data_IF_035768452242
#
_entry.id   IF_035768452242
#
_cell.length_a   1.000
_cell.length_b   1.000
_cell.length_c   1.000
_cell.angle_alpha   90.00
_cell.angle_beta   90.00
_cell.angle_gamma   90.00
#
_symmetry.space_group_name_H-M   'P 1'
#
loop_
_entity.id
_entity.type
_entity.pdbx_description
1 polymer ?
#
# COMPACT_ATOMS: atom_id res chain seq x y z
N UNK A 1 2.27 -10.96 20.19
CA UNK A 1 2.80 -11.83 20.35
C UNK A 1 2.15 -12.37 18.79
N UNK A 2 3.49 -12.72 17.95
CA UNK A 2 3.14 -12.99 16.52
C UNK A 2 2.59 -14.61 16.84
N UNK A 3 1.21 -14.85 15.52
CA UNK A 3 0.64 -16.01 15.51
C UNK A 3 1.10 -17.16 15.02
N UNK A 4 2.59 -17.24 14.97
CA UNK A 4 3.03 -17.99 14.06
C UNK A 4 4.26 -18.57 14.87
N UNK A 5 4.31 -18.41 16.45
CA UNK A 5 5.24 -18.92 17.00
C UNK A 5 4.12 -19.90 17.40
N UNK A 6 4.43 -21.43 17.03
CA UNK A 6 3.97 -22.70 16.89
C UNK A 6 3.74 -23.06 18.23
N UNK A 7 1.97 -22.73 18.98
CA UNK A 7 1.49 -24.37 19.70
C UNK A 7 0.99 -24.80 19.07
N UNK A 8 0.60 -26.16 18.99
CA UNK A 8 -0.12 -27.14 18.75
C UNK A 8 -1.62 -27.06 17.62
N UNK A 9 -1.20 -27.32 16.22
CA UNK A 9 -1.83 -28.02 15.74
C UNK A 9 -2.94 -29.11 15.95
N UNK A 10 -3.66 -29.27 17.10
CA UNK A 10 -4.71 -30.11 17.31
C UNK A 10 -5.94 -29.71 18.04
N UNK A 11 -6.92 -29.04 17.43
CA UNK A 11 -7.98 -29.57 17.51
C UNK A 11 -9.11 -28.20 16.61
N UNK A 12 -9.19 -28.28 15.43
CA UNK A 12 -10.20 -27.48 14.87
C UNK A 12 -11.71 -27.64 14.64
N UNK A 13 -12.00 -29.21 14.84
CA UNK A 13 -13.65 -29.51 15.14
C UNK A 13 -14.49 -28.65 15.75
N UNK A 14 -13.98 -28.61 17.38
CA UNK A 14 -14.96 -28.29 18.25
C UNK A 14 -15.40 -26.70 18.18
N UNK A 15 -14.25 -26.00 17.68
CA UNK A 15 -14.46 -24.30 17.57
C UNK A 15 -15.42 -23.96 16.29
N UNK A 16 -15.09 -24.90 15.23
CA UNK A 16 -15.69 -24.78 14.62
C UNK A 16 -17.14 -24.87 14.75
N UNK A 17 -17.57 -25.53 15.26
CA UNK A 17 -18.98 -26.10 15.58
C UNK A 17 -19.60 -24.64 16.54
N UNK A 18 -18.93 -24.37 17.17
CA UNK A 18 -19.95 -22.87 18.22
C UNK A 18 -19.81 -21.93 16.96
N UNK A 19 -18.76 -21.71 16.25
CA UNK A 19 -19.05 -20.64 15.52
C UNK A 19 -20.27 -20.62 15.05
N UNK A 20 -20.63 -22.15 14.40
CA UNK A 20 -21.73 -22.35 13.71
C UNK A 20 -23.05 -22.46 14.47
N UNK A 21 -23.22 -22.71 15.72
CA UNK A 21 -24.01 -22.41 17.08
C UNK A 21 -24.98 -21.02 16.68
N UNK A 22 -23.97 -20.49 17.11
CA UNK A 22 -24.15 -19.18 17.18
C UNK A 22 -24.93 -18.29 16.21
N UNK A 23 -25.01 -18.72 14.84
CA UNK A 23 -25.30 -18.30 13.60
C UNK A 23 -26.77 -18.76 13.62
N UNK A 24 -27.21 -19.91 13.55
CA UNK A 24 -28.92 -20.40 14.10
C UNK A 24 -29.93 -19.57 14.69
N UNK A 25 -28.99 -19.17 16.05
CA UNK A 25 -29.81 -17.55 16.67
C UNK A 25 -30.09 -16.14 15.81
N UNK A 26 -29.36 -16.55 14.22
CA UNK A 26 -29.37 -14.99 13.96
C UNK A 26 -29.90 -15.47 12.88
N UNK A 27 -30.19 -16.43 11.99
CA UNK A 27 -30.63 -16.83 10.72
C UNK A 27 -32.34 -17.13 11.02
N UNK A 28 -33.21 -16.42 11.49
CA UNK A 28 -34.59 -16.17 10.41
C UNK A 28 -34.81 -14.59 10.47
N UNK A 29 -34.70 -14.61 9.22
CA UNK A 29 -35.38 -13.57 8.55
C UNK A 29 -35.77 -13.59 7.26
N UNK A 30 -36.87 -12.97 6.25
CA UNK A 30 -37.07 -13.66 5.42
C UNK A 30 -36.56 -12.90 4.06
N UNK A 31 -36.49 -13.84 2.93
CA UNK A 31 -36.00 -13.29 1.40
C UNK A 31 -36.84 -12.05 1.14
N UNK A 32 -36.29 -11.17 0.69
CA UNK A 32 -36.93 -10.23 0.23
C UNK A 32 -36.10 -8.43 -0.03
N UNK A 33 -35.76 -8.26 -1.41
CA UNK A 33 -35.33 -6.99 -2.13
C UNK A 33 -33.94 -6.25 -1.62
N UNK A 34 -33.35 -5.77 -2.65
CA UNK A 34 -32.38 -4.74 -2.57
C UNK A 34 -32.54 -3.57 -2.67
N UNK A 35 -31.96 -2.92 -0.85
CA UNK A 35 -31.93 -1.75 -0.21
C UNK A 35 -30.60 -2.00 0.66
N UNK A 36 -30.28 -0.99 0.68
CA UNK A 36 -28.63 -1.12 1.80
C UNK A 36 -29.73 -0.82 2.96
N UNK A 37 -28.01 -2.39 3.74
CA UNK A 37 -28.78 -2.45 5.00
C UNK A 37 -28.29 -1.51 5.81
N UNK A 38 -29.29 -0.47 6.48
CA UNK A 38 -29.00 0.15 7.30
C UNK A 38 -28.33 -0.43 8.55
N UNK A 39 -27.35 0.28 9.53
CA UNK A 39 -26.46 -0.20 10.45
C UNK A 39 -27.57 -0.55 11.63
N UNK A 40 -27.13 -1.66 12.21
CA UNK A 40 -27.47 -2.32 13.67
C UNK A 40 -27.21 -1.00 14.64
N UNK A 41 -27.73 0.17 15.15
CA UNK A 41 -28.01 0.98 16.10
C UNK A 41 -26.69 0.38 16.99
N UNK A 42 -25.85 0.97 17.20
CA UNK A 42 -24.79 0.17 18.70
C UNK A 42 -24.94 0.78 19.71
N UNK A 43 -24.99 0.01 20.84
CA UNK A 43 -25.30 0.75 22.20
C UNK A 43 -24.19 1.04 23.22
N UNK A 44 -23.87 2.24 23.68
CA UNK A 44 -23.10 2.67 24.50
C UNK A 44 -22.50 1.41 25.42
N UNK A 45 -21.12 0.84 25.45
CA UNK A 45 -20.67 -0.78 25.93
C UNK A 45 -20.79 -1.49 25.64
N UNK A 46 -21.32 -1.29 23.94
CA UNK A 46 -20.71 -2.33 23.00
C UNK A 46 -19.37 -2.70 22.66
N UNK A 47 -19.33 -4.75 23.49
CA UNK A 47 -18.20 -4.89 22.50
C UNK A 47 -18.01 -4.92 21.41
N UNK A 48 -17.45 -4.34 20.20
CA UNK A 48 -17.60 -4.24 18.72
C UNK A 48 -15.82 -4.79 18.11
N UNK A 49 -15.56 -5.90 17.24
CA UNK A 49 -14.58 -6.20 16.53
C UNK A 49 -13.47 -5.44 15.64
N UNK A 50 -13.32 -4.48 15.61
CA UNK A 50 -13.00 -3.22 14.52
C UNK A 50 -11.35 -3.33 14.12
N UNK A 51 -11.06 -3.02 12.54
CA UNK A 51 -10.11 -2.80 12.49
C UNK A 51 -9.64 -1.28 11.98
N UNK A 52 -8.46 -0.90 12.19
CA UNK A 52 -8.28 0.31 11.94
C UNK A 52 -7.18 0.32 10.54
N UNK A 53 -8.37 1.49 9.66
CA UNK A 53 -8.49 1.38 8.04
C UNK A 53 -7.41 3.18 7.90
N UNK A 54 -7.03 3.97 8.62
CA UNK A 54 -6.67 4.84 8.81
C UNK A 54 -5.82 5.37 9.96
N UNK A 55 -4.93 5.80 10.04
CA UNK A 55 -3.64 6.02 11.06
C UNK A 55 -4.46 7.36 11.86
N UNK A 56 -4.56 7.46 13.29
CA UNK A 56 -4.91 8.90 13.98
C UNK A 56 -3.90 10.00 12.54
N UNK A 57 -4.69 11.17 12.42
CA UNK A 57 -3.90 12.22 11.90
C UNK A 57 -4.46 13.33 12.55
N UNK A 58 -3.26 14.13 12.58
CA UNK A 58 -3.46 15.46 13.85
C UNK A 58 -4.51 15.33 14.54
N UNK A 59 -5.35 16.00 15.08
CA UNK A 59 -6.33 16.16 16.01
C UNK A 59 -7.36 14.64 16.17
N UNK A 60 -7.52 14.09 14.28
CA UNK A 60 -8.13 13.31 14.37
C UNK A 60 -7.72 11.50 14.77
N UNK A 61 -8.84 11.07 15.79
CA UNK A 61 -8.68 9.41 16.08
C UNK A 61 -8.53 8.60 14.54
N UNK A 62 -8.01 7.53 14.97
CA UNK A 62 -7.86 6.28 14.11
C UNK A 62 -9.67 6.13 13.09
N UNK A 63 -9.48 5.57 12.16
CA UNK A 63 -10.66 5.60 11.04
C UNK A 63 -11.10 4.17 11.25
N UNK A 64 -11.73 3.52 12.24
CA UNK A 64 -12.50 2.26 12.63
C UNK A 64 -12.99 1.32 11.35
N UNK A 65 -13.00 0.51 11.18
CA UNK A 65 -14.05 -0.14 9.97
C UNK A 65 -14.43 -1.42 10.83
N UNK A 66 -15.71 -2.09 10.54
CA UNK A 66 -16.62 -3.79 11.00
C UNK A 66 -16.34 -4.44 9.80
N UNK A 67 -16.51 -4.28 8.99
CA UNK A 67 -15.76 -4.75 7.55
C UNK A 67 -14.24 -5.25 7.42
N UNK A 68 -14.10 -6.17 8.22
CA UNK A 68 -12.45 -6.94 8.63
C UNK A 68 -12.43 -7.38 7.45
N UNK A 69 -10.47 -6.94 6.78
CA UNK A 69 -10.33 -7.37 5.50
C UNK A 69 -8.64 -8.03 6.23
N UNK A 70 -8.18 -9.22 5.93
CA UNK A 70 -7.09 -9.64 5.99
C UNK A 70 -6.74 -9.97 4.29
N UNK A 71 -5.21 -9.10 4.25
CA UNK A 71 -4.52 -9.11 2.76
C UNK A 71 -3.87 -9.94 2.65
N UNK A 72 -3.60 -11.00 1.78
CA UNK A 72 -2.67 -11.77 1.40
C UNK A 72 -2.29 -11.28 0.06
N UNK A 73 -1.11 -12.59 -0.14
CA UNK A 73 -0.44 -11.95 -1.54
C UNK A 73 -1.71 -11.59 -2.65
N UNK A 74 -1.72 -12.76 -2.92
CA UNK A 74 -2.83 -13.32 -3.79
C UNK A 74 -4.13 -13.06 -4.03
N UNK A 75 -5.14 -13.08 -2.82
CA UNK A 75 -6.19 -13.00 -2.41
C UNK A 75 -6.32 -11.87 -0.99
N UNK A 76 -7.70 -11.66 -1.37
CA UNK A 76 -7.91 -10.63 0.28
C UNK A 76 -9.08 -11.00 0.84
N UNK A 77 -8.88 -12.13 2.18
CA UNK A 77 -10.06 -12.61 2.94
C UNK A 77 -10.97 -11.60 3.60
N UNK A 78 -12.47 -11.36 3.44
CA UNK A 78 -13.00 -10.59 4.37
C UNK A 78 -14.47 -11.51 5.12
N UNK A 79 -13.86 -11.48 6.25
CA UNK A 79 -15.02 -12.74 6.92
C UNK A 79 -15.99 -12.35 6.77
N UNK A 80 -16.54 -10.55 7.43
CA UNK A 80 -17.76 -10.49 7.45
C UNK A 80 -18.62 -10.04 5.95
N UNK A 81 -17.92 -10.05 5.02
CA UNK A 81 -18.49 -10.00 3.96
C UNK A 81 -18.71 -11.17 2.94
N UNK A 82 -19.56 -11.24 2.46
CA UNK A 82 -19.84 -12.71 1.33
C UNK A 82 -19.93 -12.30 0.14
N UNK A 83 -19.42 -11.24 -0.54
CA UNK A 83 -18.96 -10.79 -1.75
C UNK A 83 -17.11 -11.41 -2.09
N UNK A 84 -17.54 -11.82 -3.45
CA UNK A 84 -16.23 -12.66 -3.92
C UNK A 84 -16.32 -11.24 -5.16
N UNK A 85 -14.71 -11.12 -5.20
CA UNK A 85 -14.59 -10.47 -6.69
C UNK A 85 -13.25 -10.98 -7.40
N UNK A 86 -12.71 -10.14 -7.99
CA UNK A 86 -11.84 -10.24 -8.86
C UNK A 86 -11.35 -8.59 -9.31
N UNK A 87 -9.93 -7.99 -8.81
CA UNK A 87 -9.00 -7.21 -9.19
C UNK A 87 -9.62 -6.56 -10.36
N UNK A 88 -10.47 -5.14 -10.50
CA UNK A 88 -10.34 -4.41 -11.63
C UNK A 88 -9.55 -4.11 -12.75
N UNK A 89 -7.90 -4.25 -12.52
CA UNK A 89 -6.70 -4.08 -12.84
C UNK A 89 -6.59 -5.43 -13.79
N UNK A 90 -7.44 -6.34 -13.47
CA UNK A 90 -7.27 -8.17 -14.31
C UNK A 90 -8.29 -7.35 -15.73
N UNK A 91 -7.97 -7.21 -16.80
CA UNK A 91 -8.82 -7.11 -18.00
C UNK A 91 -9.54 -8.50 -18.94
N UNK A 92 -8.22 -9.55 -18.96
CA UNK A 92 -8.61 -10.50 -19.61
C UNK A 92 -9.59 -11.31 -18.72
N UNK A 93 -10.55 -11.64 -19.88
CA UNK A 93 -11.89 -12.00 -19.56
C UNK A 93 -11.71 -13.63 -19.60
N UNK A 94 -11.07 -14.55 -19.86
CA UNK A 94 -10.41 -15.62 -19.66
C UNK A 94 -9.45 -16.17 -18.19
N UNK A 95 -8.69 -15.02 -18.20
CA UNK A 95 -8.14 -15.07 -16.82
C UNK A 95 -9.58 -14.96 -15.65
N UNK A 96 -9.98 -13.69 -15.70
CA UNK A 96 -11.51 -13.75 -14.78
C UNK A 96 -11.95 -14.70 -14.83
N UNK A 97 -12.41 -15.23 -15.85
CA UNK A 97 -12.93 -17.14 -15.86
C UNK A 97 -12.61 -17.90 -15.00
N UNK A 98 -11.27 -18.12 -15.48
CA UNK A 98 -10.09 -18.94 -14.75
C UNK A 98 -10.12 -18.90 -13.24
N UNK A 99 -9.88 -17.37 -12.56
CA UNK A 99 -10.38 -16.90 -11.37
C UNK A 99 -10.99 -16.99 -10.92
N UNK A 100 -12.70 -17.01 -11.20
CA UNK A 100 -13.54 -17.14 -10.88
C UNK A 100 -13.80 -18.64 -10.11
N UNK A 101 -13.61 -19.87 -11.13
CA UNK A 101 -13.56 -20.98 -10.72
C UNK A 101 -12.27 -21.62 -9.66
N UNK A 102 -11.72 -20.77 -9.32
CA UNK A 102 -10.18 -20.83 -8.03
C UNK A 102 -11.21 -20.08 -7.55
N UNK A 103 -12.02 -19.86 -6.92
CA UNK A 103 -12.78 -18.85 -6.14
C UNK A 103 -13.48 -19.87 -5.50
N UNK A 104 -14.31 -20.63 -5.98
CA UNK A 104 -15.54 -21.77 -5.88
C UNK A 104 -14.98 -23.04 -5.51
N UNK A 105 -13.27 -23.40 -5.66
CA UNK A 105 -12.76 -24.23 -4.90
C UNK A 105 -12.64 -24.15 -3.66
N UNK A 106 -12.79 -22.77 -2.95
CA UNK A 106 -12.48 -22.54 -1.71
C UNK A 106 -13.29 -22.80 -0.86
N UNK A 107 -13.96 -24.18 -0.77
CA UNK A 107 -14.75 -24.70 0.31
C UNK A 107 -14.48 -24.82 1.51
N UNK A 108 -13.25 -24.70 1.95
CA UNK A 108 -12.81 -24.67 3.30
C UNK A 108 -13.24 -23.43 4.07
N UNK A 109 -13.61 -22.43 3.46
CA UNK A 109 -14.04 -20.80 3.60
C UNK A 109 -15.59 -21.18 3.98
N UNK A 110 -16.19 -21.59 5.40
CA UNK A 110 -17.90 -21.62 5.46
C UNK A 110 -18.42 -20.14 5.35
N UNK A 111 -18.07 -19.50 6.13
CA UNK A 111 -18.03 -18.27 5.66
C UNK A 111 -17.33 -16.54 5.41
N UNK A 112 -17.57 -15.53 4.71
CA UNK A 112 -16.75 -14.77 4.07
C UNK A 112 -16.39 -14.55 2.97
N UNK A 113 -15.86 -14.04 2.30
CA UNK A 113 -15.55 -13.80 0.95
C UNK A 113 -14.13 -13.01 0.65
N UNK A 114 -13.71 -13.53 -1.00
CA UNK A 114 -12.61 -13.22 -0.99
C UNK A 114 -12.37 -12.37 -2.33
N UNK A 115 -11.28 -11.50 -2.01
CA UNK A 115 -11.31 -11.16 -3.58
C UNK A 115 -10.03 -11.51 -3.86
N UNK A 116 -9.37 -11.20 -5.24
CA UNK A 116 -8.44 -11.77 -6.18
C UNK A 116 -7.65 -10.48 -6.31
N UNK A 117 -6.41 -10.45 -6.09
CA UNK A 117 -5.56 -9.35 -5.98
C UNK A 117 -4.76 -9.10 -7.73
N UNK A 118 -4.31 -8.34 -8.30
CA UNK A 118 -3.79 -8.65 -9.42
C UNK A 118 -2.89 -9.10 -9.61
N UNK A 119 -1.78 -9.37 -8.19
CA UNK A 119 -0.93 -10.50 -8.07
C UNK A 119 -1.30 -11.79 -8.46
N UNK A 120 -2.21 -11.91 -8.72
CA UNK A 120 -2.50 -13.38 -9.20
C UNK A 120 -2.46 -13.84 -10.41
N UNK A 121 -2.32 -13.17 -11.46
CA UNK A 121 -2.01 -13.39 -12.78
C UNK A 121 -1.13 -14.42 -13.04
N UNK A 122 -1.61 -15.30 -13.88
CA UNK A 122 -0.87 -16.51 -14.09
C UNK A 122 -0.55 -17.59 -13.48
N UNK A 123 -0.63 -17.15 -11.57
CA UNK A 123 -0.49 -17.82 -10.27
C UNK A 123 -1.37 -19.05 -10.87
N UNK A 124 -0.83 -20.64 -10.32
CA UNK A 124 -1.50 -21.46 -10.31
C UNK A 124 -2.73 -21.51 -8.84
N UNK A 125 -3.92 -22.61 -9.68
CA UNK A 125 -4.62 -23.02 -8.59
C UNK A 125 -4.34 -23.36 -7.16
N UNK A 126 -3.39 -23.97 -6.98
CA UNK A 126 -2.45 -24.13 -5.28
C UNK A 126 -2.11 -23.12 -4.96
N UNK A 127 -1.45 -22.00 -5.39
CA UNK A 127 -1.14 -21.06 -4.92
C UNK A 127 -2.09 -20.06 -4.04
N UNK A 128 -2.97 -19.89 -4.99
CA UNK A 128 -4.18 -18.89 -4.43
C UNK A 128 -5.04 -19.76 -3.27
N UNK A 129 -5.12 -21.10 -3.51
CA UNK A 129 -5.82 -22.10 -2.42
C UNK A 129 -5.20 -22.11 -1.16
N UNK A 130 -3.68 -22.18 -1.06
CA UNK A 130 -2.56 -21.96 -0.33
C UNK A 130 -2.69 -20.35 0.41
N UNK A 131 -2.69 -19.23 -0.03
CA UNK A 131 -2.71 -18.24 0.44
C UNK A 131 -3.71 -18.34 1.21
N UNK A 132 -4.94 -18.44 0.35
CA UNK A 132 -6.67 -18.06 0.73
C UNK A 132 -6.81 -18.86 2.19
N UNK A 133 -6.41 -20.25 2.36
CA UNK A 133 -6.20 -20.92 3.56
C UNK A 133 -5.62 -20.56 4.99
N UNK A 134 -4.23 -19.87 4.35
CA UNK A 134 -3.65 -19.54 5.52
C UNK A 134 -3.99 -17.97 5.93
N UNK A 135 -5.06 -17.15 5.25
CA UNK A 135 -6.01 -16.11 6.11
C UNK A 135 -6.95 -16.65 6.68
N UNK A 136 -7.63 -17.34 5.98
CA UNK A 136 -9.09 -18.40 6.87
C UNK A 136 -8.18 -18.40 8.35
N UNK A 137 -6.94 -19.28 8.47
CA UNK A 137 -6.29 -19.54 9.84
C UNK A 137 -6.20 -18.51 10.94
N UNK A 138 -5.57 -17.31 10.00
CA UNK A 138 -5.46 -16.41 11.22
C UNK A 138 -7.00 -15.86 11.75
N UNK A 139 -8.01 -14.91 10.64
CA UNK A 139 -9.02 -15.57 11.19
C UNK A 139 -10.00 -16.23 12.58
N UNK A 140 -9.50 -17.49 12.13
CA UNK A 140 -9.77 -18.25 13.39
C UNK A 140 -9.26 -18.02 14.30
N UNK A 141 -7.69 -17.21 14.57
CA UNK A 141 -7.34 -17.51 15.45
C UNK A 141 -7.79 -15.60 16.15
N UNK A 142 -7.73 -14.89 15.44
CA UNK A 142 -8.44 -13.36 15.37
C UNK A 142 -10.14 -13.90 16.07
N UNK A 143 -10.78 -14.68 15.58
CA UNK A 143 -12.43 -14.51 16.02
C UNK A 143 -12.51 -15.60 17.62
N UNK A 144 -11.12 -16.81 17.74
CA UNK A 144 -11.50 -17.12 19.01
C UNK A 144 -10.43 -16.28 19.54
N UNK A 145 -9.93 -15.32 19.65
CA UNK A 145 -9.11 -14.42 21.14
C UNK A 145 -10.54 -13.25 21.09
N UNK A 146 -10.95 -12.83 19.95
CA UNK A 146 -11.39 -11.73 20.23
C UNK A 146 -13.08 -12.06 21.33
N UNK A 147 -13.10 -13.50 21.57
CA UNK A 147 -14.55 -14.04 22.24
C UNK A 147 -14.12 -14.09 23.23
N UNK A 148 -12.86 -14.39 23.60
CA UNK A 148 -11.99 -14.50 24.99
C UNK A 148 -11.53 -13.56 25.91
N UNK A 149 -10.96 -12.34 25.30
CA UNK A 149 -10.77 -10.60 25.50
C UNK A 149 -11.91 -9.91 25.90
N UNK A 150 -11.76 -9.19 26.63
CA UNK A 150 -12.62 -8.09 26.83
C UNK A 150 -11.97 -6.81 26.31
N UNK A 151 -12.93 -5.91 25.76
CA UNK A 151 -12.52 -4.87 25.35
C UNK A 151 -12.03 -3.42 26.11
N UNK A 152 -11.12 -2.42 26.46
CA UNK A 152 -10.57 -2.68 24.75
C UNK A 152 -9.01 -3.68 24.67
N UNK A 153 -8.76 -3.92 23.71
CA UNK A 153 -7.78 -5.35 23.65
C UNK A 153 -7.42 -5.23 22.55
N UNK A 154 -6.20 -5.55 22.16
CA UNK A 154 -5.33 -5.71 20.53
C UNK A 154 -5.55 -7.00 20.47
N UNK A 155 -6.38 -7.69 19.77
CA UNK A 155 -6.56 -9.01 19.05
C UNK A 155 -5.72 -9.67 17.99
N UNK A 156 -5.55 -8.53 16.87
CA UNK A 156 -4.47 -8.68 15.92
C UNK A 156 -3.62 -7.60 15.47
N UNK A 157 -2.03 -7.84 15.47
CA UNK A 157 -1.26 -6.67 14.66
C UNK A 157 -1.33 -6.75 13.46
N UNK A 158 -1.20 -6.78 12.74
CA UNK A 158 -0.74 -6.87 11.25
C UNK A 158 0.99 -7.20 10.79
N UNK A 159 1.56 -8.09 10.63
CA UNK A 159 2.67 -8.51 11.19
C UNK A 159 4.14 -7.19 10.07
N UNK A 160 4.81 -7.75 11.45
CA UNK A 160 6.25 -6.57 10.86
C UNK A 160 6.26 -6.36 8.89
N UNK A 161 6.82 -4.76 9.29
CA UNK A 161 7.18 -4.11 8.11
C UNK A 161 7.33 -5.17 6.83
N UNK A 162 8.30 -6.08 7.50
CA UNK A 162 9.35 -7.07 6.60
C UNK A 162 8.13 -7.87 5.72
N UNK A 163 7.18 -8.33 6.19
CA UNK A 163 6.00 -9.29 5.80
C UNK A 163 5.31 -8.33 4.80
N UNK A 164 4.95 -7.03 5.11
CA UNK A 164 4.47 -6.01 3.87
C UNK A 164 5.30 -5.85 3.04
N UNK A 165 6.14 -5.63 2.70
CA UNK A 165 7.54 -5.59 1.74
C UNK A 165 7.16 -7.12 1.02
N UNK A 166 7.49 -8.38 1.47
CA UNK A 166 7.53 -9.45 0.85
C UNK A 166 5.91 -9.73 0.02
N UNK A 167 5.01 -9.58 1.01
CA UNK A 167 3.63 -9.74 0.24
C UNK A 167 3.60 -9.00 -0.99
N UNK A 168 3.80 -7.25 -0.87
CA UNK A 168 3.16 -6.49 -1.80
C UNK A 168 4.17 -6.46 -2.65
N UNK A 169 5.68 -6.68 -3.09
CA UNK A 169 6.92 -6.34 -3.80
C UNK A 169 7.52 -7.54 -3.91
N UNK A 170 7.54 -8.73 -3.39
CA UNK A 170 8.67 -9.93 -3.79
C UNK A 170 7.75 -10.20 -5.09
N UNK A 171 7.83 -9.90 -6.37
CA UNK A 171 7.51 -10.15 -7.23
C UNK A 171 8.22 -11.29 -8.50
N UNK A 172 7.80 -11.70 -9.87
CA UNK A 172 8.55 -12.49 -9.91
C UNK A 172 9.73 -12.12 -10.85
N UNK A 173 9.51 -10.81 -11.37
CA UNK A 173 10.58 -10.07 -11.86
C UNK A 173 12.11 -9.75 -11.03
N UNK A 174 11.54 -9.20 -9.77
CA UNK A 174 12.63 -9.43 -8.46
C UNK A 174 13.54 -10.44 -8.21
N UNK A 175 14.57 -10.06 -8.85
CA UNK A 175 16.34 -11.16 -8.62
C UNK A 175 16.54 -11.41 -7.03
N UNK A 176 16.14 -10.82 -6.11
CA UNK A 176 17.03 -10.64 -4.85
C UNK A 176 15.99 -9.97 -4.18
N UNK A 177 15.94 -10.42 -2.75
CA UNK A 177 15.89 -9.48 -1.53
C UNK A 177 16.94 -10.23 -0.38
N UNK A 178 17.20 -8.91 -0.25
CA UNK A 178 18.89 -8.59 0.61
C UNK A 178 18.49 -8.55 1.97
N UNK A 179 19.10 -8.85 2.97
CA UNK A 179 18.26 -8.63 4.57
C UNK A 179 19.58 -9.06 5.27
N UNK A 180 20.25 -7.57 5.96
CA UNK A 180 21.10 -8.00 6.92
C UNK A 180 21.08 -8.21 8.38
N UNK A 181 20.01 -8.50 8.52
CA UNK A 181 19.57 -8.81 10.12
C UNK A 181 19.29 -10.66 9.53
N UNK A 182 20.20 -11.13 10.23
CA UNK A 182 19.97 -12.32 10.65
C UNK A 182 18.68 -13.53 10.69
N UNK A 183 18.46 -12.92 12.21
CA UNK A 183 16.75 -12.89 12.54
C UNK A 183 15.86 -12.73 11.91
N UNK A 184 15.77 -11.45 11.10
CA UNK A 184 14.59 -11.02 9.93
C UNK A 184 15.15 -12.20 8.76
N UNK A 185 16.02 -12.41 8.40
CA UNK A 185 16.39 -13.32 7.28
C UNK A 185 15.81 -14.69 7.41
N UNK A 186 15.79 -15.08 8.69
CA UNK A 186 15.52 -16.67 9.09
C UNK A 186 13.71 -16.44 9.23
N UNK A 187 13.52 -15.33 9.99
CA UNK A 187 11.94 -15.09 9.77
C UNK A 187 11.03 -15.11 8.63
N UNK A 188 11.53 -14.29 7.77
CA UNK A 188 11.24 -14.01 6.18
C UNK A 188 11.17 -15.34 5.16
N UNK A 189 12.46 -16.25 5.55
CA UNK A 189 12.94 -17.41 5.10
C UNK A 189 11.50 -18.49 4.99
N UNK A 190 11.12 -18.60 6.32
CA UNK A 190 10.05 -19.37 6.95
C UNK A 190 9.02 -19.04 6.11
N UNK A 191 8.63 -17.77 6.41
CA UNK A 191 7.48 -17.03 5.90
C UNK A 191 7.31 -17.79 4.62
N UNK A 192 8.64 -17.14 3.21
CA UNK A 192 8.38 -17.36 2.24
C UNK A 192 8.01 -18.79 1.70
N UNK A 193 8.79 -19.43 2.44
CA UNK A 193 8.65 -21.58 2.25
C UNK A 193 7.19 -21.73 2.55
N UNK A 194 6.63 -21.01 3.68
CA UNK A 194 5.36 -21.26 4.10
C UNK A 194 4.06 -21.10 3.32
N UNK A 195 4.03 -20.02 2.63
CA UNK A 195 3.03 -18.85 1.89
C UNK A 195 3.45 -19.18 0.75
N UNK A 196 4.38 -18.63 0.22
CA UNK A 196 4.68 -18.33 -1.29
C UNK A 196 4.57 -18.82 -2.30
N UNK A 197 6.28 -19.62 -1.91
CA UNK A 197 6.27 -21.47 -2.44
C UNK A 197 7.85 -21.43 -2.15
N UNK A 198 8.62 -22.61 -2.19
CA UNK A 198 9.59 -23.16 -2.03
C UNK A 198 11.02 -22.13 -3.05
N UNK A 199 9.88 -22.27 -4.48
CA UNK A 199 10.75 -21.66 -5.89
C UNK A 199 11.14 -19.70 -5.75
N UNK A 200 10.42 -19.47 -4.71
CA UNK A 200 10.84 -18.00 -3.95
C UNK A 200 11.97 -17.77 -3.09
N UNK A 201 12.18 -18.69 -2.04
CA UNK A 201 12.80 -19.09 -1.55
C UNK A 201 14.56 -18.75 -2.08
N UNK A 202 14.85 -19.26 -2.58
CA UNK A 202 16.12 -18.82 -3.26
C UNK A 202 16.41 -17.64 -3.76
N UNK A 203 15.50 -16.75 -3.78
CA UNK A 203 15.88 -15.07 -3.92
C UNK A 203 16.45 -14.01 -2.50
N UNK A 204 15.91 -14.93 -1.87
CA UNK A 204 16.38 -14.17 -0.42
C UNK A 204 17.67 -14.60 0.26
N UNK A 205 17.90 -13.25 0.76
CA UNK A 205 19.73 -13.75 0.67
C UNK A 205 20.45 -13.04 2.35
N UNK A 206 20.36 -13.71 2.56
CA UNK A 206 21.54 -12.64 4.05
C UNK A 206 22.91 -11.98 3.27
N UNK A 207 23.12 -11.08 3.55
CA UNK A 207 23.93 -9.89 3.57
C UNK A 207 24.72 -9.95 4.91
N UNK A 208 26.09 -10.52 5.14
CA UNK A 208 27.25 -11.05 5.63
C UNK A 208 28.19 -10.03 5.67
N UNK A 209 28.01 -8.70 4.72
CA UNK A 209 28.95 -7.28 4.16
C UNK A 209 29.42 -6.85 5.32
N UNK A 210 30.71 -6.39 5.62
CA UNK A 210 31.39 -5.52 6.57
C UNK A 210 30.62 -3.92 6.74
N UNK A 211 30.15 -3.65 5.32
CA UNK A 211 30.34 -2.62 4.96
C UNK A 211 28.65 -2.58 4.80
N UNK A 212 27.76 -1.44 5.53
CA UNK A 212 26.45 -1.38 5.63
C UNK A 212 26.03 -1.43 4.34
N UNK A 213 24.35 -2.40 4.04
CA UNK A 213 24.09 -3.21 2.71
C UNK A 213 23.64 -2.01 1.97
N UNK A 214 22.98 -0.51 2.39
CA UNK A 214 22.37 0.40 2.01
C UNK A 214 23.98 0.97 1.06
N UNK A 215 25.03 1.43 1.66
CA UNK A 215 26.68 1.78 1.05
C UNK A 215 26.78 0.67 0.03
N UNK A 216 26.92 -0.34 0.33
CA UNK A 216 27.64 -1.42 -1.00
C UNK A 216 26.28 -1.93 -1.60
N UNK A 217 25.54 -1.31 -1.26
CA UNK A 217 24.29 -1.13 -2.81
C UNK A 217 24.36 0.09 -3.28
N UNK A 218 24.80 1.12 -2.76
CA UNK A 218 25.47 2.26 -3.35
C UNK A 218 23.56 3.06 -3.53
N UNK A 219 23.02 3.13 -2.66
CA UNK A 219 21.75 3.57 -2.55
C UNK A 219 22.05 4.84 -1.09
N UNK A 220 22.82 4.91 -0.14
CA UNK A 220 22.42 5.70 1.03
C UNK A 220 22.31 6.82 0.28
N UNK A 221 23.05 7.65 -0.45
CA UNK A 221 22.73 9.17 -0.83
C UNK A 221 21.61 9.25 -1.26
N UNK A 222 21.28 7.93 -2.40
CA UNK A 222 19.72 8.62 -2.68
C UNK A 222 18.43 8.60 -1.45
N UNK A 223 18.90 7.58 -0.45
CA UNK A 223 18.06 7.55 1.02
C UNK A 223 18.46 8.92 1.80
N UNK A 224 19.77 9.30 1.36
CA UNK A 224 19.54 10.86 2.75
C UNK A 224 19.01 11.75 1.57
N UNK A 225 18.99 11.81 0.31
CA UNK A 225 17.98 12.92 -0.47
C UNK A 225 16.69 12.97 -0.55
N UNK A 226 15.77 11.99 0.25
CA UNK A 226 14.47 11.68 0.33
C UNK A 226 14.21 13.27 1.37
N UNK A 227 15.06 13.40 1.99
CA UNK A 227 14.60 14.52 3.27
C UNK A 227 15.15 16.35 2.59
N UNK A 228 15.58 15.99 1.20
CA UNK A 228 16.25 17.38 0.92
C UNK A 228 14.71 18.39 0.15
N UNK A 229 14.71 19.53 0.31
CA UNK A 229 13.75 20.44 -0.44
C UNK A 229 14.28 20.00 -2.26
N UNK A 230 15.32 20.06 -2.60
CA UNK A 230 15.52 19.84 -3.81
C UNK A 230 16.12 18.82 -4.56
N UNK A 231 15.75 18.63 -4.86
CA UNK A 231 15.71 17.09 -6.11
C UNK A 231 16.77 17.15 -7.52
N UNK A 232 17.68 16.91 -7.62
CA UNK A 232 18.07 16.98 -8.83
C UNK A 232 18.56 15.78 -9.86
N UNK A 233 17.96 16.29 -11.33
CA UNK A 233 18.14 15.33 -12.39
C UNK A 233 19.78 15.64 -12.77
N UNK A 234 20.09 14.32 -13.78
CA UNK A 234 21.50 14.47 -13.96
C UNK A 234 21.86 15.15 -15.17
N UNK A 235 20.65 16.18 -15.94
CA UNK A 235 21.04 17.20 -16.57
C UNK A 235 21.43 18.70 -15.69
N UNK A 236 20.95 18.60 -14.30
CA UNK A 236 21.14 19.89 -13.48
C UNK A 236 19.87 20.24 -13.15
N UNK A 237 18.80 19.93 -14.23
CA UNK A 237 17.16 20.31 -13.90
C UNK A 237 17.18 20.13 -12.58
N UNK A 238 16.43 20.60 -11.75
CA UNK A 238 15.77 19.79 -10.47
C UNK A 238 14.49 19.64 -10.06
N UNK A 239 13.56 19.46 -9.17
CA UNK A 239 12.47 19.58 -8.64
C UNK A 239 12.58 20.18 -6.98
N UNK A 240 11.43 21.03 -6.78
CA UNK A 240 11.37 21.61 -5.46
C UNK A 240 10.34 20.80 -4.79
N UNK A 241 10.35 20.10 -3.55
CA UNK A 241 9.09 19.76 -3.11
C UNK A 241 8.70 20.32 -1.77
N UNK A 242 7.52 20.62 -1.61
CA UNK A 242 6.99 21.70 -0.46
C UNK A 242 5.87 21.12 0.30
N UNK A 243 5.29 20.34 1.43
CA UNK A 243 4.39 20.58 1.79
C UNK A 243 3.81 21.28 2.81
N UNK A 244 2.78 21.54 2.73
CA UNK A 244 1.67 22.53 3.11
C UNK A 244 0.92 21.70 4.00
N UNK A 245 0.03 22.19 4.88
CA UNK A 245 -0.81 21.18 6.17
C UNK A 245 -1.97 20.64 5.05
N UNK A 246 -2.13 21.17 3.96
CA UNK A 246 -3.15 20.70 2.87
C UNK A 246 -2.98 19.86 1.85
N UNK A 247 -1.93 20.45 1.34
CA UNK A 247 -1.22 19.75 -0.44
C UNK A 247 0.15 20.00 0.20
N UNK A 248 0.80 19.06 -1.11
CA UNK A 248 2.06 19.52 -1.34
C UNK A 248 2.52 19.77 -2.60
N UNK A 249 3.16 20.86 -3.30
CA UNK A 249 3.33 21.58 -4.20
C UNK A 249 5.26 20.89 -4.74
N UNK A 250 5.07 20.65 -5.85
CA UNK A 250 6.04 20.27 -6.61
C UNK A 250 6.48 21.18 -8.14
N UNK A 251 7.62 21.89 -7.53
CA UNK A 251 7.77 23.22 -8.74
C UNK A 251 9.13 22.58 -9.44
N UNK A 252 8.98 22.89 -10.63
CA UNK A 252 9.94 22.09 -11.36
C UNK A 252 10.92 23.52 -12.09
N UNK A 253 11.92 23.18 -11.86
CA UNK A 253 13.17 24.25 -12.52
C UNK A 253 14.19 23.71 -13.71
N UNK A 254 14.62 24.50 -14.08
CA UNK A 254 15.73 24.40 -15.48
C UNK A 254 16.98 23.79 -15.02
N UNK A 255 17.80 24.78 -14.49
CA UNK A 255 18.84 25.09 -13.25
C UNK A 255 19.96 25.35 -14.46
N UNK A 256 21.05 24.43 -14.66
CA UNK A 256 21.75 24.03 -15.31
C UNK A 256 21.71 23.30 -16.46
N UNK A 257 20.32 23.27 -16.99
CA UNK A 257 19.73 22.47 -18.01
C UNK A 257 20.25 23.08 -19.20
N UNK A 258 21.23 22.79 -20.23
CA UNK A 258 21.45 23.48 -21.40
C UNK A 258 21.44 22.57 -22.86
N UNK A 259 20.41 23.35 -23.46
CA UNK A 259 20.02 22.31 -24.87
C UNK A 259 20.36 23.73 -25.98
N UNK A 260 20.60 23.66 -27.38
CA UNK A 260 20.70 24.37 -28.47
C UNK A 260 18.97 24.17 -29.13
N UNK A 261 18.15 23.68 -28.24
CA UNK A 261 16.41 23.66 -28.80
C UNK A 261 15.72 24.81 -28.54
N UNK A 262 14.46 25.26 -29.12
CA UNK A 262 14.31 26.48 -28.79
C UNK A 262 13.44 26.25 -27.14
N UNK A 263 13.24 27.78 -26.62
CA UNK A 263 12.93 27.29 -25.42
C UNK A 263 11.92 26.48 -24.70
N UNK A 264 11.01 26.47 -25.73
CA UNK A 264 9.56 25.81 -25.49
C UNK A 264 9.45 24.18 -25.63
N UNK A 265 10.66 23.54 -26.60
CA UNK A 265 11.31 22.50 -26.33
C UNK A 265 12.19 21.94 -25.81
N UNK A 266 13.02 22.94 -24.56
CA UNK A 266 13.55 22.90 -23.57
C UNK A 266 13.22 22.77 -22.64
N UNK A 267 11.91 23.63 -22.50
CA UNK A 267 11.36 23.12 -21.57
C UNK A 267 9.91 22.08 -21.01
N UNK A 268 10.13 21.46 -22.67
CA UNK A 268 8.90 20.44 -22.64
C UNK A 268 10.02 18.77 -22.35
N UNK A 269 11.57 19.07 -22.61
CA UNK A 269 12.58 18.30 -22.18
C UNK A 269 12.74 18.21 -20.52
N UNK A 270 12.70 19.18 -20.64
CA UNK A 270 13.33 19.43 -18.90
C UNK A 270 11.67 18.59 -17.76
N UNK A 271 10.50 18.76 -18.40
CA UNK A 271 9.46 18.10 -17.67
C UNK A 271 9.59 16.92 -17.99
N UNK A 272 9.75 16.20 -19.29
CA UNK A 272 9.96 15.48 -19.27
C UNK A 272 11.15 14.13 -18.42
N UNK A 273 12.07 14.55 -18.39
CA UNK A 273 13.16 14.70 -17.44
C UNK A 273 12.68 14.12 -16.07
N UNK A 274 12.05 15.18 -15.30
CA UNK A 274 11.49 15.23 -14.02
C UNK A 274 10.84 14.34 -13.92
N UNK A 275 9.34 13.87 -14.41
CA UNK A 275 8.02 13.17 -14.14
C UNK A 275 8.42 11.87 -13.67
N UNK A 276 9.44 11.11 -14.53
CA UNK A 276 9.99 9.84 -13.58
C UNK A 276 10.79 10.35 -11.99
N UNK A 277 10.83 11.09 -11.48
CA UNK A 277 11.75 11.49 -10.65
C UNK A 277 10.98 12.01 -9.64
N UNK A 278 9.58 12.82 -10.30
CA UNK A 278 8.16 13.12 -9.50
C UNK A 278 7.73 11.79 -8.95
N UNK A 279 7.35 11.48 -9.88
CA UNK A 279 6.96 9.52 -9.00
C UNK A 279 7.70 9.26 -8.40
N UNK A 280 8.82 9.02 -8.23
CA UNK A 280 9.84 8.38 -7.72
C UNK A 280 10.01 8.96 -6.49
N UNK A 281 9.80 10.27 -5.98
CA UNK A 281 9.54 11.06 -4.90
C UNK A 281 8.17 10.80 -3.74
N UNK A 282 7.64 10.74 -4.81
CA UNK A 282 5.87 10.63 -3.86
C UNK A 282 5.78 9.56 -3.16
N UNK A 283 6.34 7.90 -4.09
CA UNK A 283 6.37 7.00 -3.25
C UNK A 283 8.14 6.89 -2.44
N UNK A 284 8.95 7.68 -2.59
CA UNK A 284 9.66 7.50 -1.63
C UNK A 284 9.57 7.80 0.00
N UNK A 285 9.30 9.35 -0.34
CA UNK A 285 8.66 10.20 1.10
C UNK A 285 6.79 9.42 1.34
N UNK A 286 6.31 8.80 0.55
CA UNK A 286 5.55 8.41 1.10
C UNK A 286 4.15 9.67 1.19
N UNK A 287 4.19 10.58 0.19
CA UNK A 287 3.67 12.00 -0.02
C UNK A 287 2.23 11.59 -0.50
N UNK A 288 1.28 12.21 0.04
CA UNK A 288 -0.19 11.76 0.07
C UNK A 288 -1.12 12.73 0.19
N UNK A 289 -2.65 12.71 -0.27
CA UNK A 289 -3.42 13.73 -0.38
C UNK A 289 -3.81 14.58 -1.69
N UNK A 290 -3.74 16.14 -1.56
CA UNK A 290 -3.73 16.56 -3.20
C UNK A 290 -2.17 16.98 -3.38
N UNK A 291 -1.87 16.72 -4.09
CA UNK A 291 -0.32 17.46 -4.93
C UNK A 291 -0.87 18.25 -6.10
N UNK A 292 -0.17 19.24 -6.08
CA UNK A 292 0.15 20.21 -7.23
C UNK A 292 1.65 20.50 -7.80
N UNK A 293 1.60 19.92 -8.81
CA UNK A 293 3.11 20.07 -10.11
C UNK A 293 2.57 21.17 -10.46
N UNK A 294 3.49 22.27 -10.61
CA UNK A 294 4.47 23.50 -11.44
C UNK A 294 5.32 22.71 -12.32
N UNK A 295 4.92 22.98 -14.02
CA UNK A 295 5.45 22.54 -14.74
C UNK A 295 5.72 23.66 -15.38
N UNK A 296 6.94 23.76 -16.12
CA UNK A 296 7.46 25.01 -16.94
C UNK A 296 6.60 24.87 -18.02
N UNK A 297 6.30 26.70 -17.82
CA UNK A 297 5.43 26.11 -19.61
C UNK A 297 5.57 26.32 -20.85
N UNK A 298 4.87 25.42 -21.18
CA UNK A 298 4.65 24.52 -22.54
C UNK A 298 4.08 25.46 -23.57
N UNK A 299 4.26 25.97 -24.70
CA UNK A 299 3.19 26.52 -25.40
C UNK A 299 2.26 25.57 -26.55
N UNK A 300 3.19 24.27 -26.63
CA UNK A 300 2.33 23.54 -27.22
C UNK A 300 1.59 22.88 -26.66
N UNK A 301 0.10 22.30 -26.94
CA UNK A 301 -0.77 21.37 -26.74
C UNK A 301 -0.32 20.28 -26.66
N UNK A 302 0.53 19.70 -27.52
CA UNK A 302 0.98 18.40 -27.65
C UNK A 302 2.38 18.31 -26.50
N UNK A 303 2.81 19.52 -26.08
CA UNK A 303 4.06 18.71 -25.53
C UNK A 303 2.98 18.63 -23.72
N UNK A 304 1.77 19.65 -23.41
CA UNK A 304 1.21 19.11 -22.16
C UNK A 304 0.80 17.78 -22.47
N UNK A 305 0.18 17.44 -23.04
CA UNK A 305 -0.60 16.20 -23.41
C UNK A 305 0.34 15.11 -23.12
N UNK A 306 1.89 14.84 -23.87
CA UNK A 306 3.09 14.39 -23.75
C UNK A 306 3.16 13.62 -22.33
N UNK A 307 3.71 15.06 -21.59
CA UNK A 307 4.03 15.43 -20.15
C UNK A 307 3.11 14.70 -19.11
N UNK A 308 2.00 15.07 -19.25
CA UNK A 308 0.59 14.07 -19.03
C UNK A 308 0.35 12.69 -19.14
N UNK A 309 0.43 12.21 -20.06
CA UNK A 309 0.59 11.09 -20.51
C UNK A 309 1.91 10.00 -19.70
N UNK A 310 3.18 11.12 -19.86
CA UNK A 310 4.42 10.33 -19.21
C UNK A 310 4.09 10.03 -17.85
N UNK A 311 3.52 11.45 -17.17
CA UNK A 311 3.08 11.05 -15.51
C UNK A 311 2.19 10.01 -15.40
N UNK A 312 1.22 10.20 -16.41
CA UNK A 312 0.23 8.87 -15.94
C UNK A 312 1.59 7.38 -15.57
N UNK A 313 2.17 7.15 -16.79
CA UNK A 313 2.72 6.16 -17.07
C UNK A 313 3.39 5.98 -16.00
N UNK A 314 4.00 7.49 -15.15
CA UNK A 314 5.43 7.02 -13.92
C UNK A 314 4.54 6.66 -12.99
N UNK A 315 3.63 7.21 -12.67
CA UNK A 315 2.53 6.87 -11.32
C UNK A 315 1.60 5.34 -11.77
N UNK A 316 1.85 4.64 -12.93
CA UNK A 316 1.15 3.17 -12.65
C UNK A 316 2.12 2.02 -12.46
N UNK A 317 3.46 2.32 -12.06
CA UNK A 317 4.03 1.70 -10.72
C UNK A 317 3.76 1.79 -9.70
N UNK A 318 3.08 2.93 -8.90
CA UNK A 318 2.99 3.20 -7.91
C UNK A 318 1.51 2.12 -7.00
N UNK A 319 2.23 1.75 -6.33
CA UNK A 319 0.77 0.40 -5.42
C UNK A 319 -0.11 1.22 -4.91
N UNK A 320 -0.22 2.79 -4.25
CA UNK A 320 -1.27 3.06 -3.92
C UNK A 320 -1.81 4.11 -5.35
N UNK A 321 -3.45 4.13 -4.90
CA UNK A 321 -4.01 4.94 -5.61
C UNK A 321 -3.86 6.22 -6.18
N UNK A 322 -3.41 6.46 -7.09
CA UNK A 322 -3.41 8.06 -7.75
C UNK A 322 -4.25 8.17 -8.81
N UNK A 323 -4.75 9.96 -9.03
CA UNK A 323 -5.55 9.98 -9.56
C UNK A 323 -5.37 11.36 -10.07
N UNK A 324 -4.66 11.36 -11.47
CA UNK A 324 -4.35 12.93 -12.13
C UNK A 324 -5.06 13.32 -12.90
N UNK A 325 -5.63 14.66 -12.63
CA UNK A 325 -6.42 15.46 -13.60
C UNK A 325 -6.18 15.50 -14.87
N UNK A 326 -7.17 15.38 -16.05
CA UNK A 326 -7.07 15.15 -17.55
C UNK A 326 -6.04 16.00 -17.93
N UNK A 327 -6.13 17.24 -17.42
CA UNK A 327 -5.94 18.06 -18.30
C UNK A 327 -4.87 19.13 -17.48
N UNK A 328 -3.99 20.08 -17.99
CA UNK A 328 -3.01 20.84 -17.24
C UNK A 328 -4.44 21.93 -17.32
N UNK A 329 -4.36 22.56 -15.58
CA UNK A 329 -4.80 23.82 -15.82
C UNK A 329 -4.80 25.10 -16.44
N UNK A 330 -5.31 26.50 -16.09
CA UNK A 330 -5.50 27.71 -16.73
C UNK A 330 -4.23 27.77 -16.55
N UNK A 331 -3.93 27.90 -14.94
CA UNK A 331 -2.89 28.22 -14.45
C UNK A 331 -1.43 27.70 -14.61
N UNK A 332 -1.14 26.76 -15.63
CA UNK A 332 -0.41 25.83 -16.16
C UNK A 332 0.16 24.59 -15.06
N UNK A 333 -0.75 24.87 -14.19
CA UNK A 333 -0.59 23.96 -12.87
C UNK A 333 -1.21 22.21 -13.00
N UNK A 334 -0.51 21.20 -12.83
CA UNK A 334 -1.22 19.66 -12.98
C UNK A 334 -1.62 19.27 -11.56
N UNK A 335 -3.16 19.16 -11.02
CA UNK A 335 -3.45 18.47 -9.59
C UNK A 335 -3.66 16.97 -9.89
N UNK A 336 -3.23 16.48 -9.13
CA UNK A 336 -3.77 14.88 -8.43
C UNK A 336 -4.08 14.54 -7.05
N UNK A 337 -4.28 13.73 -7.08
CA UNK A 337 -4.44 12.85 -5.77
C UNK A 337 -3.79 11.65 -5.48
N UNK A 338 -3.00 11.23 -4.46
CA UNK A 338 -2.68 9.97 -4.24
C UNK A 338 -3.24 9.81 -2.59
N UNK A 339 -3.60 8.47 -3.05
CA UNK A 339 -4.01 7.67 -1.79
C UNK A 339 -2.46 7.61 -0.13
N UNK A 340 -3.69 8.60 0.95
CA UNK A 340 -2.85 8.21 1.97
C UNK A 340 -2.95 7.38 2.68
N UNK A 341 -1.28 6.39 2.85
CA UNK A 341 -1.05 4.81 4.00
C UNK A 341 -0.70 5.20 4.84
N UNK A 342 -0.37 6.53 5.98
CA UNK A 342 0.28 6.80 6.72
C UNK A 342 0.49 8.21 6.72
N UNK A 343 1.58 8.44 7.94
CA UNK A 343 2.53 9.30 8.33
C UNK A 343 3.59 9.33 6.73
N UNK A 344 3.80 10.62 6.32
CA UNK A 344 5.30 10.74 5.41
C UNK A 344 6.03 10.68 6.20
N UNK A 345 7.44 10.52 5.41
CA UNK A 345 8.70 10.10 5.73
C UNK A 345 9.28 11.12 6.72
N UNK A 346 8.89 12.05 6.40
CA UNK A 346 9.50 13.69 6.72
C UNK A 346 8.70 13.74 8.54
N UNK A 347 7.39 13.68 8.29
CA UNK A 347 6.65 13.81 9.78
C UNK A 347 6.71 12.31 10.82
N UNK A 348 7.53 11.30 10.46
CA UNK A 348 8.16 10.74 11.56
C UNK A 348 9.38 10.43 11.67
N UNK A 349 10.17 11.36 10.65
CA UNK A 349 11.46 11.57 11.05
C UNK A 349 11.97 12.98 12.18
N UNK A 350 11.04 13.62 11.56
CA UNK A 350 11.25 15.42 11.97
C UNK A 350 10.71 15.85 13.32
N UNK A 351 10.89 17.08 14.48
CA UNK A 351 10.07 17.55 14.77
C UNK A 351 9.81 19.11 14.83
N UNK A 352 8.70 19.81 15.03
CA UNK A 352 8.52 21.35 14.58
C UNK A 352 10.36 21.98 15.13
N UNK A 353 10.65 22.98 14.44
CA UNK A 353 11.56 23.67 14.82
C UNK A 353 11.23 24.99 15.94
N UNK A 354 11.83 24.33 17.25
CA UNK A 354 11.24 24.70 18.21
C UNK A 354 11.62 26.61 18.41
N UNK A 355 12.30 27.09 17.07
CA UNK A 355 13.15 28.23 17.28
C UNK A 355 11.92 29.46 16.44
N UNK A 356 11.12 28.69 15.43
CA UNK A 356 10.18 29.20 14.18
C UNK A 356 8.93 28.76 14.61
N UNK A 357 8.65 27.53 15.42
CA UNK A 357 7.44 27.01 14.98
C UNK A 357 7.34 26.68 14.04
N UNK A 358 8.15 25.89 13.30
CA UNK A 358 7.68 25.46 11.70
C UNK A 358 8.13 26.13 10.58
N UNK A 359 8.04 27.83 10.67
CA UNK A 359 8.12 28.78 9.86
C UNK A 359 9.35 28.83 8.69
N UNK A 360 10.53 28.43 9.13
CA UNK A 360 11.49 28.39 8.28
C UNK A 360 12.51 29.71 7.98
N UNK A 361 11.61 30.48 8.75
CA UNK A 361 12.26 31.60 8.51
C UNK A 361 12.37 32.60 9.65
N UNK A 362 13.22 33.79 9.79
CA UNK A 362 13.62 34.33 10.93
C UNK A 362 12.99 36.08 10.72
N UNK A 363 12.53 36.68 11.28
CA UNK A 363 12.71 38.03 11.35
C UNK A 363 13.59 38.57 10.99
N UNK A 364 13.82 39.59 9.82
CA UNK A 364 14.81 40.54 9.65
C UNK A 364 14.74 41.51 10.49
N UNK A 365 16.15 42.67 11.18
CA UNK A 365 15.74 42.90 12.76
C UNK A 365 15.23 44.40 11.76
#
# INVERSE_FOLDING_TARGET
MNPLVEEDIAEPRKLLDKIFKNKEQHQQRPKGRRGGKRPIPLKVGQEILVQVVKDPFGEKGARLTTHLTLPGRFVVYMPCDQQTGISRKIESNDERQRLREVIKSFTFAKAGGFIIRTASLKQGKRELIRDAKFLYNIWLKIYKKGEQLKAPSLIYEEGELTWKIVRDYLTEDVQQVIIDSKEEHQKITKFVQTLIGHEMVGKIHHYNGETPLFEFKNIAKDLQSIYDTNVYCKSGAYIVINATEGLTVVDVNSGKFKTRASPGDAAFMVNMEVVPEIARQLRLRDLGGIIVIDFIDMVKEEHKRKVLEALQIALARDHEKTEVSGRISPLGLVEMTRARTGKTVESISFGKCPFCDGRGRVKIP
#
